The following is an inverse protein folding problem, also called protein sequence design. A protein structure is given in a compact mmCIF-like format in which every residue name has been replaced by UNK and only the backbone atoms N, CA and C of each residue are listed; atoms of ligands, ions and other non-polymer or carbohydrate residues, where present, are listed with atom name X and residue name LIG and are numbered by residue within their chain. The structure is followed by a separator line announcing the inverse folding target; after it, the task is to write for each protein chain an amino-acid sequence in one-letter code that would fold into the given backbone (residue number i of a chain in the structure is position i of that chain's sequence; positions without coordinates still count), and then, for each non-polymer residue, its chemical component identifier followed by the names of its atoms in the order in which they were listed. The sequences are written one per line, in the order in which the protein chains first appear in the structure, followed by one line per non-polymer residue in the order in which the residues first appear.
data_IF_234156833055
#
_entry.id   IF_234156833055
#
_cell.length_a   1.000
_cell.length_b   1.000
_cell.length_c   1.000
_cell.angle_alpha   90.00
_cell.angle_beta   90.00
_cell.angle_gamma   90.00
#
_symmetry.space_group_name_H-M   'P 1'
#
loop_
_entity.id
_entity.type
_entity.pdbx_description
1 polymer ?
#
# COMPACT_ATOMS: atom_id res chain seq x y z
N UNK A 1 28.66 -28.24 -68.74
CA UNK A 1 27.21 -29.21 -68.65
C UNK A 1 27.75 -29.34 -67.18
N UNK A 2 27.16 -28.70 -66.39
CA UNK A 2 27.70 -29.14 -64.64
C UNK A 2 26.05 -28.52 -63.87
N UNK A 3 25.71 -30.41 -63.95
CA UNK A 3 24.80 -30.45 -62.78
C UNK A 3 24.42 -29.94 -61.45
N UNK A 4 23.42 -29.17 -61.29
CA UNK A 4 23.28 -28.65 -59.73
C UNK A 4 22.10 -29.84 -59.23
N UNK A 5 22.50 -30.38 -58.33
CA UNK A 5 21.94 -31.41 -57.02
C UNK A 5 20.61 -30.38 -56.63
N UNK A 6 19.39 -30.74 -56.75
CA UNK A 6 18.38 -30.43 -55.72
C UNK A 6 18.08 -31.13 -54.63
N UNK A 7 18.25 -30.56 -53.52
CA UNK A 7 18.23 -31.63 -52.24
C UNK A 7 16.67 -31.27 -51.70
N UNK A 8 15.74 -32.18 -51.73
CA UNK A 8 14.59 -32.31 -51.30
C UNK A 8 14.09 -32.37 -49.95
N UNK A 9 14.10 -31.28 -49.19
CA UNK A 9 13.65 -31.02 -47.82
C UNK A 9 12.29 -32.16 -47.15
N UNK A 10 12.49 -33.03 -46.41
CA UNK A 10 11.20 -33.84 -45.51
C UNK A 10 10.38 -33.17 -45.02
N UNK A 11 8.85 -33.35 -45.17
CA UNK A 11 7.94 -32.82 -44.73
C UNK A 11 7.38 -33.44 -43.06
N UNK A 12 6.99 -32.87 -42.00
CA UNK A 12 6.95 -33.41 -40.59
C UNK A 12 5.41 -34.29 -40.46
N UNK A 13 5.87 -35.09 -39.93
CA UNK A 13 4.52 -36.26 -39.98
C UNK A 13 3.71 -35.36 -37.84
N UNK A 14 1.90 -35.29 -38.64
CA UNK A 14 1.16 -34.97 -37.62
C UNK A 14 1.16 -35.76 -36.41
N UNK A 15 1.18 -34.52 -35.33
CA UNK A 15 1.12 -34.80 -34.25
C UNK A 15 -0.27 -35.47 -33.21
N UNK A 16 -0.59 -36.40 -32.74
CA UNK A 16 -2.06 -36.94 -31.84
C UNK A 16 -1.43 -36.99 -30.79
N UNK A 17 -2.07 -36.28 -30.10
CA UNK A 17 -2.32 -36.24 -28.02
C UNK A 17 -2.97 -37.36 -27.93
N UNK A 18 -2.03 -38.10 -27.09
CA UNK A 18 -2.09 -39.03 -26.13
C UNK A 18 -3.35 -38.23 -24.84
N UNK A 19 -4.04 -39.05 -24.83
CA UNK A 19 -5.25 -38.62 -23.29
C UNK A 19 -4.49 -39.56 -22.40
N UNK A 20 -4.07 -38.62 -21.14
CA UNK A 20 -4.01 -39.24 -20.04
C UNK A 20 -5.00 -39.32 -18.93
N UNK A 21 -5.74 -40.43 -18.67
CA UNK A 21 -6.74 -40.57 -17.74
C UNK A 21 -6.15 -40.65 -16.24
N UNK A 22 -6.40 -39.71 -15.59
CA UNK A 22 -5.63 -39.41 -14.49
C UNK A 22 -6.94 -39.37 -13.28
N UNK A 23 -7.26 -40.72 -13.29
CA UNK A 23 -7.97 -40.69 -11.84
C UNK A 23 -7.38 -40.18 -10.79
N UNK A 24 -8.01 -39.20 -9.76
CA UNK A 24 -7.76 -38.73 -8.66
C UNK A 24 -8.36 -39.60 -7.31
N UNK A 25 -7.94 -39.53 -6.36
CA UNK A 25 -8.69 -40.29 -5.79
C UNK A 25 -8.86 -39.56 -4.57
N UNK A 26 -10.09 -39.51 -3.96
CA UNK A 26 -10.90 -38.54 -3.16
C UNK A 26 -10.48 -38.54 -1.77
N UNK A 27 -10.23 -36.84 -1.70
CA UNK A 27 -9.80 -36.64 -0.39
C UNK A 27 -10.18 -37.50 0.65
N UNK A 28 -9.08 -37.18 2.30
CA UNK A 28 -9.98 -37.86 3.16
C UNK A 28 -10.73 -37.15 3.79
N UNK A 29 -11.65 -38.30 4.28
CA UNK A 29 -12.72 -37.58 5.24
C UNK A 29 -12.31 -36.65 6.47
N UNK A 30 -12.65 -35.38 6.18
CA UNK A 30 -12.74 -34.54 7.81
C UNK A 30 -13.19 -35.22 8.78
N UNK A 31 -12.97 -35.03 10.20
CA UNK A 31 -14.14 -35.49 11.47
C UNK A 31 -14.95 -34.37 11.56
N UNK A 32 -16.08 -34.70 12.01
CA UNK A 32 -17.23 -34.11 12.51
C UNK A 32 -16.97 -33.14 13.37
N UNK A 33 -17.00 -31.86 13.11
CA UNK A 33 -17.59 -31.05 13.81
C UNK A 33 -18.48 -31.09 15.21
N UNK A 34 -18.42 -30.51 16.72
CA UNK A 34 -19.16 -30.93 16.96
C UNK A 34 -20.35 -29.73 16.96
N UNK A 35 -21.74 -30.00 16.57
CA UNK A 35 -22.40 -29.02 16.91
C UNK A 35 -22.82 -28.53 17.90
N UNK A 36 -22.15 -26.68 18.65
CA UNK A 36 -22.55 -26.40 20.03
C UNK A 36 -23.90 -26.21 19.38
N UNK A 37 -24.94 -26.61 20.94
CA UNK A 37 -26.19 -26.61 20.70
C UNK A 37 -26.28 -24.80 21.32
N UNK A 38 -27.46 -24.27 20.53
CA UNK A 38 -27.83 -22.61 21.27
C UNK A 38 -28.39 -22.26 22.09
N UNK A 39 -27.68 -22.67 23.21
CA UNK A 39 -28.80 -22.17 24.69
C UNK A 39 -28.22 -20.55 24.58
N UNK A 40 -30.02 -20.67 24.43
CA UNK A 40 -30.44 -19.01 25.33
C UNK A 40 -30.94 -18.83 26.47
N UNK A 41 -29.51 -17.77 27.59
CA UNK A 41 -30.05 -17.47 28.88
C UNK A 41 -29.25 -16.13 28.78
N UNK A 42 -29.75 -14.79 29.67
CA UNK A 42 -29.75 -13.93 29.57
C UNK A 42 -28.90 -12.88 30.45
N UNK A 43 -28.78 -11.76 29.40
CA UNK A 43 -27.86 -10.89 30.09
C UNK A 43 -28.35 -10.07 30.93
N UNK A 44 -27.09 -10.23 31.78
CA UNK A 44 -26.61 -9.49 32.86
C UNK A 44 -25.46 -9.44 33.94
N UNK A 45 -24.04 -9.82 32.83
CA UNK A 45 -23.16 -9.49 33.94
C UNK A 45 -21.90 -8.69 33.08
N UNK A 46 -21.92 -7.77 32.12
CA UNK A 46 -20.42 -6.94 31.43
C UNK A 46 -20.57 -5.49 32.28
N UNK A 47 -20.61 -5.48 33.58
CA UNK A 47 -20.24 -3.81 33.54
C UNK A 47 -18.77 -4.27 34.86
N UNK A 48 -18.42 -5.01 34.99
CA UNK A 48 -17.32 -5.65 36.14
C UNK A 48 -15.61 -5.69 35.56
N UNK A 49 -15.27 -5.30 34.15
CA UNK A 49 -14.15 -5.72 33.95
C UNK A 49 -13.19 -4.16 33.44
N UNK A 50 -14.64 -3.34 33.19
CA UNK A 50 -13.46 -1.93 32.76
C UNK A 50 -13.13 -1.01 34.13
N UNK A 51 -13.30 -2.02 35.16
CA UNK A 51 -12.56 -0.70 36.56
C UNK A 51 -11.21 -1.20 37.05
N UNK A 52 -10.89 -2.50 36.41
CA UNK A 52 -9.95 -3.67 37.46
C UNK A 52 -8.61 -2.99 36.17
N UNK A 53 -8.50 -3.02 35.29
CA UNK A 53 -7.85 -2.31 34.32
C UNK A 53 -7.30 -0.88 34.23
N UNK A 54 -7.59 -0.07 35.11
CA UNK A 54 -7.35 1.26 35.13
C UNK A 54 -6.19 1.52 36.55
N UNK A 55 -6.64 0.67 37.03
CA UNK A 55 -6.11 0.29 38.76
C UNK A 55 -4.63 -0.17 38.68
N UNK A 56 -4.12 -0.59 37.69
CA UNK A 56 -2.64 -1.41 38.25
C UNK A 56 -1.17 -0.10 37.33
N UNK A 57 -1.83 0.82 35.97
CA UNK A 57 -1.07 1.27 35.30
C UNK A 57 -0.35 2.84 35.89
N UNK A 58 -0.51 3.29 37.12
CA UNK A 58 0.19 4.48 37.44
C UNK A 58 -0.89 5.35 38.94
N UNK A 59 0.11 5.44 39.23
CA UNK A 59 -0.03 6.48 41.01
C UNK A 59 0.19 5.76 42.44
N UNK A 60 0.86 6.37 43.10
CA UNK A 60 0.86 6.41 44.65
C UNK A 60 1.91 5.14 45.55
N UNK A 61 3.14 5.36 44.98
CA UNK A 61 4.35 5.57 46.07
C UNK A 61 4.00 5.98 47.47
N UNK A 62 3.33 5.66 48.65
CA UNK A 62 3.12 5.63 49.40
C UNK A 62 1.94 4.63 50.25
N UNK A 63 2.59 3.76 51.25
CA UNK A 63 1.84 3.27 52.58
C UNK A 63 1.00 2.08 52.16
N UNK A 64 2.31 1.25 51.47
CA UNK A 64 2.26 -0.52 51.81
C UNK A 64 3.04 -1.18 52.88
N UNK A 65 3.65 -1.18 54.22
CA UNK A 65 4.86 -1.20 54.87
C UNK A 65 4.27 -1.81 56.26
N UNK A 66 2.91 -2.33 56.39
CA UNK A 66 2.04 -2.82 57.11
C UNK A 66 1.02 -3.73 57.63
N UNK A 67 0.77 -4.45 55.79
CA UNK A 67 0.19 -5.77 56.11
C UNK A 67 1.21 -6.58 55.20
N UNK A 68 1.80 -7.29 56.01
CA UNK A 68 1.94 -9.00 55.67
C UNK A 68 3.45 -9.05 55.53
N UNK A 69 4.22 -9.22 57.25
CA UNK A 69 5.69 -9.29 58.00
C UNK A 69 5.81 -10.66 57.38
N UNK A 70 6.86 -10.97 56.10
CA UNK A 70 7.99 -12.05 56.39
C UNK A 70 8.58 -11.52 55.02
N UNK A 71 10.44 -11.86 55.51
CA UNK A 71 11.08 -11.25 54.47
C UNK A 71 11.58 -12.84 53.65
N UNK A 72 10.69 -12.57 52.50
CA UNK A 72 11.07 -13.98 51.54
C UNK A 72 11.69 -13.55 50.11
N UNK A 73 13.41 -13.73 50.31
CA UNK A 73 14.07 -12.91 49.28
C UNK A 73 13.84 -14.11 48.10
N UNK A 74 13.05 -13.23 46.43
CA UNK A 74 13.58 -14.09 45.33
C UNK A 74 13.80 -13.37 44.38
N UNK A 75 15.02 -13.78 44.26
CA UNK A 75 15.98 -12.90 42.84
C UNK A 75 15.59 -13.72 41.85
N UNK A 76 14.32 -12.68 41.00
CA UNK A 76 13.83 -12.56 40.02
C UNK A 76 15.06 -11.57 39.04
N UNK A 77 15.95 -11.93 37.98
CA UNK A 77 16.95 -11.10 37.56
C UNK A 77 15.50 -10.51 36.06
N UNK A 78 14.86 -9.27 36.47
CA UNK A 78 13.68 -8.64 35.87
C UNK A 78 15.01 -8.18 34.59
N UNK A 79 14.89 -8.38 33.91
CA UNK A 79 14.56 -7.69 32.22
C UNK A 79 14.24 -6.53 32.68
N UNK A 80 15.02 -5.77 32.55
CA UNK A 80 14.59 -3.86 32.39
C UNK A 80 14.09 -3.15 31.05
N UNK A 81 12.62 -4.19 30.87
CA UNK A 81 11.96 -3.67 29.35
C UNK A 81 11.70 -1.72 29.70
N UNK A 82 12.12 -1.19 28.96
CA UNK A 82 12.12 0.19 28.99
C UNK A 82 10.40 0.08 28.33
N UNK A 83 9.71 0.87 29.20
CA UNK A 83 7.76 0.62 29.30
C UNK A 83 7.90 2.28 28.47
N UNK A 84 7.79 2.44 26.81
CA UNK A 84 7.58 3.42 26.06
C UNK A 84 5.84 3.90 26.46
N UNK A 85 5.66 4.93 27.14
CA UNK A 85 4.60 5.16 27.32
C UNK A 85 3.87 6.22 25.93
N UNK A 86 2.87 5.31 25.15
CA UNK A 86 2.23 5.96 24.04
C UNK A 86 0.87 7.12 24.25
N UNK A 87 1.16 8.17 24.40
CA UNK A 87 -0.45 9.32 24.16
C UNK A 87 -0.72 8.47 22.80
N UNK A 88 -2.16 8.90 22.83
CA UNK A 88 -2.93 8.31 21.52
C UNK A 88 -2.66 9.35 20.21
N UNK A 89 -2.52 10.51 20.87
CA UNK A 89 -1.50 10.96 19.28
C UNK A 89 0.09 10.71 18.82
N UNK A 90 0.60 9.22 19.39
CA UNK A 90 1.89 8.54 19.05
C UNK A 90 1.07 7.14 18.48
N UNK A 91 -0.08 7.32 18.40
CA UNK A 91 -0.60 5.59 17.77
C UNK A 91 -0.64 6.03 16.15
N UNK A 92 -0.13 4.18 15.54
CA UNK A 92 -0.94 4.60 14.11
C UNK A 92 -2.54 4.79 13.56
N UNK A 93 -3.05 3.89 15.23
CA UNK A 93 -4.95 4.44 14.63
C UNK A 93 -4.74 6.39 15.14
N UNK A 94 -4.49 6.28 15.77
CA UNK A 94 -4.09 8.40 15.92
C UNK A 94 -3.80 9.25 14.67
N UNK A 95 -2.61 8.91 14.01
CA UNK A 95 -2.15 9.36 12.93
C UNK A 95 -2.83 9.07 11.90
N UNK A 96 -3.94 8.29 11.71
CA UNK A 96 -4.49 7.28 10.26
C UNK A 96 -5.92 8.35 10.57
N UNK A 97 -6.25 8.04 11.85
CA UNK A 97 -7.80 9.15 12.09
C UNK A 97 -7.70 10.48 11.52
N UNK A 98 -6.60 11.06 11.89
CA UNK A 98 -6.14 12.42 12.03
C UNK A 98 -5.81 12.86 10.02
N UNK A 99 -5.38 12.00 9.59
CA UNK A 99 -4.99 12.27 7.71
C UNK A 99 -6.38 11.64 7.02
N UNK A 100 -6.93 10.43 7.84
CA UNK A 100 -8.07 10.28 7.00
C UNK A 100 -8.91 11.00 6.14
N UNK A 101 -9.48 12.34 6.44
CA UNK A 101 -10.05 13.33 5.91
C UNK A 101 -9.34 13.80 4.76
N UNK A 102 -7.92 13.72 4.27
CA UNK A 102 -6.93 14.11 3.56
C UNK A 102 -6.36 13.32 2.97
N UNK A 103 -6.92 11.57 2.42
CA UNK A 103 -7.04 10.98 1.83
C UNK A 103 -8.15 10.61 1.10
N UNK A 104 -8.26 10.56 -0.05
CA UNK A 104 -9.21 10.34 -0.92
C UNK A 104 -9.00 9.16 -2.28
N UNK A 105 -10.15 8.71 -2.61
CA UNK A 105 -10.16 7.38 -3.76
C UNK A 105 -10.09 8.26 -5.13
N UNK A 106 -9.31 7.81 -5.51
CA UNK A 106 -9.61 8.22 -7.03
C UNK A 106 -10.14 6.93 -8.45
N UNK A 107 -10.95 7.52 -9.00
CA UNK A 107 -11.68 6.74 -10.12
C UNK A 107 -11.50 7.13 -11.56
N UNK A 108 -10.76 6.12 -12.34
CA UNK A 108 -10.88 6.96 -13.51
C UNK A 108 -11.11 6.40 -14.46
N UNK A 109 -11.68 6.86 -15.33
CA UNK A 109 -12.34 6.16 -16.22
C UNK A 109 -11.92 6.29 -17.51
N UNK A 110 -11.73 5.26 -18.35
CA UNK A 110 -11.36 4.95 -19.97
C UNK A 110 -12.38 4.06 -21.01
N UNK A 111 -11.95 4.56 -21.80
CA UNK A 111 -12.74 3.63 -23.42
C UNK A 111 -12.36 2.08 -23.12
N UNK A 112 -11.32 2.08 -22.39
CA UNK A 112 -10.98 0.27 -22.36
C UNK A 112 -11.11 -0.03 -20.91
N UNK A 113 -11.54 0.60 -20.33
CA UNK A 113 -11.73 0.06 -18.50
C UNK A 113 -11.39 1.51 -17.55
N UNK A 114 -11.59 0.80 -16.49
CA UNK A 114 -11.15 1.34 -15.30
C UNK A 114 -10.31 1.54 -14.42
N UNK A 115 -9.31 2.39 -13.85
CA UNK A 115 -7.99 2.49 -12.71
C UNK A 115 -9.12 2.69 -11.70
N UNK A 116 -7.92 2.52 -10.75
CA UNK A 116 -8.79 2.93 -8.94
C UNK A 116 -7.20 3.19 -8.62
N UNK A 117 -7.16 4.30 -7.97
CA UNK A 117 -6.17 4.28 -6.71
C UNK A 117 -6.46 5.24 -5.68
N UNK A 118 -5.41 5.91 -5.10
CA UNK A 118 -5.95 6.49 -4.03
C UNK A 118 -5.02 8.51 -4.38
N UNK A 119 -5.67 9.03 -3.83
CA UNK A 119 -4.96 10.81 -3.88
C UNK A 119 -4.84 11.14 -1.95
N UNK A 120 -3.63 12.25 -1.87
CA UNK A 120 -3.77 13.28 -1.33
C UNK A 120 -4.33 14.85 -1.80
N UNK A 121 -4.83 15.14 -0.57
CA UNK A 121 -5.76 16.59 -0.88
C UNK A 121 -4.29 17.20 0.37
N UNK A 122 -3.96 18.46 -0.77
CA UNK A 122 -2.73 19.40 -0.79
C UNK A 122 -3.55 20.69 -0.68
N UNK A 123 -4.44 21.19 -0.85
CA UNK A 123 -5.26 22.48 -0.87
C UNK A 123 -6.58 22.48 -0.60
N UNK A 124 -7.19 23.67 0.36
CA UNK A 124 -8.54 22.92 1.16
C UNK A 124 -9.84 23.37 -0.18
N UNK A 125 -8.87 23.52 -1.33
CA UNK A 125 -9.96 24.49 -2.25
C UNK A 125 -10.10 23.04 -3.81
N UNK A 126 -8.87 21.86 -3.39
CA UNK A 126 -9.82 20.75 -3.91
C UNK A 126 -8.26 20.23 -4.99
N UNK A 127 -7.41 20.75 -4.61
CA UNK A 127 -5.90 20.00 -5.01
C UNK A 127 -5.30 18.39 -5.00
N UNK A 128 -5.64 17.55 -5.28
CA UNK A 128 -5.19 16.60 -5.22
C UNK A 128 -3.53 15.99 -5.66
N UNK A 129 -2.71 15.29 -4.93
CA UNK A 129 -1.75 14.77 -5.69
C UNK A 129 -2.05 13.26 -5.34
N UNK A 130 -1.57 12.01 -6.53
CA UNK A 130 -1.63 11.04 -7.49
C UNK A 130 -0.52 10.26 -8.04
N UNK A 131 -0.39 9.30 -8.36
CA UNK A 131 0.32 8.48 -9.50
C UNK A 131 0.06 8.82 -10.93
N UNK A 132 0.61 9.07 -11.66
CA UNK A 132 0.57 9.52 -13.24
C UNK A 132 -0.15 8.03 -13.75
N UNK A 133 0.13 6.61 -13.23
CA UNK A 133 -0.46 5.84 -13.79
C UNK A 133 -1.72 5.50 -13.06
N UNK A 134 -2.56 6.38 -12.51
CA UNK A 134 -3.82 6.28 -11.95
C UNK A 134 -4.73 6.84 -12.59
N UNK A 135 -4.16 8.00 -13.59
CA UNK A 135 -5.26 8.89 -13.99
C UNK A 135 -4.82 9.06 -15.83
N UNK A 136 -3.37 8.10 -16.17
CA UNK A 136 -3.00 8.63 -17.10
C UNK A 136 -3.96 8.12 -18.53
N UNK A 137 -3.90 9.20 -19.64
CA UNK A 137 -5.50 8.55 -20.82
C UNK A 137 -6.84 8.38 -20.05
N UNK A 138 -7.18 8.84 -19.18
CA UNK A 138 -8.45 8.81 -18.39
C UNK A 138 -9.36 9.61 -19.37
N UNK A 139 -10.76 9.25 -19.55
CA UNK A 139 -11.30 10.38 -20.22
C UNK A 139 -12.26 11.09 -19.19
N UNK A 140 -12.15 10.38 -18.10
CA UNK A 140 -13.32 10.96 -16.97
C UNK A 140 -12.29 10.87 -15.38
N UNK A 141 -12.39 11.67 -14.68
CA UNK A 141 -11.70 11.26 -13.34
C UNK A 141 -12.55 11.79 -11.88
N UNK A 142 -12.68 10.73 -11.54
CA UNK A 142 -13.97 11.08 -9.86
C UNK A 142 -13.03 10.99 -9.01
N UNK A 143 -13.38 11.39 -7.83
CA UNK A 143 -12.61 11.65 -6.21
C UNK A 143 -13.55 11.59 -5.46
N UNK A 144 -14.05 10.69 -4.78
CA UNK A 144 -14.43 9.92 -3.75
C UNK A 144 -13.78 10.41 -2.32
N UNK A 145 -14.35 11.52 -1.75
CA UNK A 145 -13.94 12.24 -0.33
C UNK A 145 -13.96 10.81 0.59
N UNK A 146 -13.67 11.10 1.96
CA UNK A 146 -13.56 10.47 3.42
C UNK A 146 -14.88 10.49 3.48
N UNK A 147 -15.92 10.97 3.27
CA UNK A 147 -17.43 11.58 3.70
C UNK A 147 -18.44 10.60 2.64
N UNK A 148 -17.68 9.99 1.96
CA UNK A 148 -18.98 9.69 0.59
C UNK A 148 -19.07 9.79 -0.40
N UNK A 149 -19.04 11.63 -0.52
CA UNK A 149 -19.27 12.36 -1.52
C UNK A 149 -18.05 12.15 -2.29
N UNK A 150 -18.27 11.77 -4.05
CA UNK A 150 -18.10 12.40 -5.09
C UNK A 150 -18.07 13.49 -5.68
N UNK A 151 -17.07 13.46 -6.74
CA UNK A 151 -16.73 14.90 -7.26
C UNK A 151 -15.92 14.74 -8.73
N UNK A 152 -16.67 15.21 -9.61
CA UNK A 152 -15.53 15.20 -10.70
C UNK A 152 -14.44 15.70 -10.48
N UNK A 153 -13.16 15.27 -11.40
CA UNK A 153 -11.85 16.23 -11.25
C UNK A 153 -11.33 16.47 -12.46
N UNK A 154 -10.47 17.94 -12.25
CA UNK A 154 -9.73 18.06 -13.85
C UNK A 154 -8.35 17.95 -13.33
N UNK A 155 -7.83 17.04 -14.77
CA UNK A 155 -6.36 16.66 -14.66
C UNK A 155 -5.79 18.15 -15.01
N UNK A 156 -4.75 18.54 -13.73
CA UNK A 156 -3.83 19.63 -14.05
C UNK A 156 -2.65 19.72 -14.97
N UNK A 157 -1.54 18.44 -14.76
CA UNK A 157 -1.33 18.26 -14.66
C UNK A 157 -0.32 16.71 -14.57
N UNK A 158 0.69 16.45 -15.13
CA UNK A 158 1.21 14.84 -15.26
C UNK A 158 2.33 15.01 -15.36
N UNK A 159 3.39 14.20 -14.41
CA UNK A 159 4.85 14.23 -14.55
C UNK A 159 5.02 12.37 -14.66
N UNK A 160 4.88 12.01 -15.97
CA UNK A 160 4.98 10.35 -16.25
C UNK A 160 6.52 9.77 -15.79
N UNK A 161 7.74 11.00 -15.76
CA UNK A 161 9.09 10.60 -15.30
C UNK A 161 9.14 10.52 -13.81
N UNK A 162 8.56 10.82 -12.88
CA UNK A 162 8.29 10.82 -11.53
C UNK A 162 6.90 9.64 -11.13
N UNK A 163 6.25 9.54 -12.34
CA UNK A 163 4.76 8.84 -11.91
C UNK A 163 3.95 9.51 -10.80
N UNK A 164 3.89 11.08 -10.90
CA UNK A 164 3.19 11.79 -10.01
C UNK A 164 1.91 12.30 -10.72
N UNK A 165 0.86 13.23 -10.46
CA UNK A 165 -0.41 13.80 -11.21
C UNK A 165 -0.75 14.68 -10.01
N UNK A 166 -1.02 16.07 -10.47
CA UNK A 166 -1.93 16.41 -10.06
C UNK A 166 -3.32 16.66 -10.62
N UNK A 167 -4.48 16.89 -9.57
CA UNK A 167 -5.65 16.84 -9.85
C UNK A 167 -6.68 17.66 -9.47
N UNK A 168 -7.16 18.39 -9.43
CA UNK A 168 -8.73 19.37 -8.98
C UNK A 168 -9.52 19.14 -9.17
N UNK A 169 -10.15 18.82 -7.92
CA UNK A 169 -11.74 18.28 -7.38
C UNK A 169 -12.54 19.90 -7.99
N UNK A 170 -13.78 19.74 -9.08
CA UNK A 170 -14.72 20.35 -8.85
C UNK A 170 -15.73 20.87 -7.99
N UNK A 171 -15.98 22.27 -7.64
CA UNK A 171 -17.30 22.49 -6.88
C UNK A 171 -17.26 22.49 -5.45
N UNK A 172 -15.70 22.09 -4.75
CA UNK A 172 -15.40 21.69 -3.73
C UNK A 172 -14.93 23.19 -3.02
N UNK A 173 -14.85 23.11 -1.47
CA UNK A 173 -14.04 24.21 -0.61
C UNK A 173 -13.97 23.50 0.89
N UNK A 174 -13.31 24.00 1.50
CA UNK A 174 -12.70 23.52 2.57
C UNK A 174 -12.49 22.24 2.98
N UNK A 175 -12.19 21.85 2.46
CA UNK A 175 -11.11 20.63 2.67
C UNK A 175 -10.37 20.25 3.31
N UNK A 176 -10.20 19.45 4.03
CA UNK A 176 -8.86 19.47 5.11
C UNK A 176 -7.68 19.11 4.14
N UNK A 177 -6.77 19.71 3.96
CA UNK A 177 -5.24 20.09 2.92
C UNK A 177 -4.68 18.91 4.29
N UNK A 178 -3.65 18.11 3.86
CA UNK A 178 -2.73 17.48 4.43
C UNK A 178 -1.56 18.24 4.20
N UNK A 179 -0.93 18.30 5.80
CA UNK A 179 0.84 18.54 5.82
C UNK A 179 1.70 17.51 5.11
N UNK A 180 2.47 18.61 4.58
CA UNK A 180 3.76 18.40 4.33
C UNK A 180 5.18 18.05 4.67
N UNK A 181 5.52 17.19 4.77
CA UNK A 181 6.54 17.08 5.87
C UNK A 181 7.66 17.17 5.26
N UNK A 182 8.81 16.49 5.51
CA UNK A 182 10.09 16.53 5.18
C UNK A 182 11.60 15.66 4.64
N UNK A 183 11.08 14.80 3.58
CA UNK A 183 11.68 13.86 3.26
C UNK A 183 12.95 13.62 3.35
N UNK A 184 13.88 14.73 3.19
CA UNK A 184 15.74 15.00 3.20
C UNK A 184 15.65 14.50 4.69
N UNK A 185 15.12 14.90 5.52
CA UNK A 185 15.71 14.24 6.82
C UNK A 185 15.09 12.72 7.25
N UNK A 186 14.75 11.64 6.67
CA UNK A 186 14.27 10.41 7.05
C UNK A 186 14.85 10.00 7.26
N UNK A 187 15.07 8.85 8.16
CA UNK A 187 16.20 7.56 8.68
C UNK A 187 15.57 6.32 8.56
N UNK A 188 16.44 5.26 8.37
CA UNK A 188 16.13 4.25 8.31
C UNK A 188 15.79 3.69 9.86
N UNK A 189 14.53 2.62 9.56
CA UNK A 189 14.06 2.70 10.94
C UNK A 189 12.98 3.34 11.57
N UNK A 190 12.65 4.86 10.86
CA UNK A 190 11.43 5.66 11.67
C UNK A 190 10.29 4.52 11.38
N UNK A 191 9.42 4.67 11.74
CA UNK A 191 7.69 4.36 12.07
C UNK A 191 7.31 5.08 10.65
N UNK A 192 6.61 4.54 9.96
CA UNK A 192 5.62 4.90 8.76
C UNK A 192 4.24 4.26 9.08
N UNK A 193 3.37 5.24 8.71
CA UNK A 193 2.18 4.76 8.51
C UNK A 193 2.10 4.78 6.77
N UNK A 194 1.45 4.10 5.94
CA UNK A 194 0.98 4.29 4.53
C UNK A 194 -1.00 4.11 4.69
N UNK A 195 -1.67 5.19 3.88
CA UNK A 195 -2.78 5.58 3.77
C UNK A 195 -3.59 5.35 2.42
N UNK A 196 -4.40 4.31 1.71
CA UNK A 196 -5.09 4.54 1.08
C UNK A 196 -6.37 4.17 0.84
N UNK A 197 -7.00 4.54 -0.12
CA UNK A 197 -8.67 4.28 0.13
C UNK A 197 -9.24 3.53 -0.93
N UNK A 198 -8.43 1.91 -1.09
CA UNK A 198 -8.58 1.06 -2.30
C UNK A 198 -10.60 0.60 -2.56
N UNK A 199 -11.01 0.74 -3.33
CA UNK A 199 -12.51 0.21 -3.79
C UNK A 199 -13.18 0.56 -2.85
N UNK A 200 -14.29 1.68 -2.46
CA UNK A 200 -14.77 1.61 -1.31
C UNK A 200 -14.99 2.04 -0.45
N UNK A 201 -14.12 1.15 0.22
CA UNK A 201 -14.09 0.77 1.70
C UNK A 201 -13.09 2.52 2.39
N UNK A 202 -13.59 2.86 3.55
CA UNK A 202 -13.01 3.71 4.51
C UNK A 202 -11.44 3.58 4.72
N UNK A 203 -10.50 4.35 3.89
CA UNK A 203 -9.08 4.40 4.16
C UNK A 203 -8.12 2.74 4.91
N UNK A 204 -7.54 1.81 4.14
CA UNK A 204 -6.71 1.09 3.91
C UNK A 204 -5.73 1.68 4.33
N UNK A 205 -5.14 0.91 6.11
CA UNK A 205 -4.08 1.69 6.97
C UNK A 205 -3.18 0.94 7.20
N UNK A 206 -1.99 0.51 6.76
CA UNK A 206 -0.85 -0.39 6.91
C UNK A 206 0.47 0.53 7.68
N UNK A 207 0.93 -0.42 8.84
CA UNK A 207 2.37 0.40 9.49
C UNK A 207 3.50 -0.22 9.29
N UNK A 208 4.50 0.08 9.08
CA UNK A 208 6.34 -0.38 8.98
C UNK A 208 6.87 0.58 9.47
N UNK A 209 8.00 0.51 9.16
CA UNK A 209 9.59 1.65 8.82
C UNK A 209 9.87 2.29 7.46
N UNK A 210 10.79 3.10 7.72
CA UNK A 210 11.33 3.58 6.40
C UNK A 210 12.55 2.60 6.63
N UNK A 211 12.58 1.73 5.54
CA UNK A 211 13.62 0.63 5.04
C UNK A 211 14.97 1.12 4.21
N UNK A 212 14.74 1.88 3.69
CA UNK A 212 15.78 2.70 2.71
C UNK A 212 15.48 3.78 2.45
N UNK A 213 16.37 4.88 1.86
CA UNK A 213 16.26 6.10 1.32
C UNK A 213 17.15 5.96 0.40
N UNK A 214 16.37 6.96 -0.49
CA UNK A 214 17.09 7.58 -1.96
C UNK A 214 17.81 6.32 -2.68
N UNK A 215 16.61 5.10 -2.89
CA UNK A 215 16.66 4.04 -3.32
C UNK A 215 16.35 4.34 -4.82
N UNK A 216 17.30 3.95 -6.17
CA UNK A 216 17.04 3.94 -7.58
C UNK A 216 16.08 2.73 -8.05
N UNK A 217 14.93 3.46 -8.41
CA UNK A 217 13.78 2.64 -8.76
C UNK A 217 13.32 3.01 -10.12
N UNK A 218 13.67 1.95 -10.87
CA UNK A 218 13.11 1.96 -12.83
C UNK A 218 11.78 1.62 -13.06
N UNK A 219 11.23 2.00 -13.63
CA UNK A 219 9.71 1.93 -13.93
C UNK A 219 9.60 2.34 -15.37
N UNK A 220 9.03 1.41 -16.23
CA UNK A 220 8.01 1.96 -17.24
C UNK A 220 7.21 2.84 -17.28
N UNK A 221 7.83 4.24 -18.25
CA UNK A 221 6.54 5.15 -18.55
C UNK A 221 5.79 5.50 -18.61
N UNK A 222 5.21 4.26 -19.76
CA UNK A 222 4.36 3.82 -20.64
C UNK A 222 3.90 2.61 -20.72
N UNK A 223 2.69 1.98 -20.32
CA UNK A 223 2.11 0.46 -20.56
C UNK A 223 2.07 0.39 -21.61
N UNK A 224 3.38 -0.65 -22.47
CA UNK A 224 3.18 -0.43 -23.82
C UNK A 224 1.64 -0.89 -24.32
N UNK A 225 1.82 -0.80 -25.41
CA UNK A 225 -0.03 -1.42 -26.13
C UNK A 225 0.07 -3.15 -26.72
N UNK A 226 1.58 -3.84 -25.96
CA UNK A 226 0.96 -4.87 -25.32
C UNK A 226 0.42 -5.61 -24.70
N UNK A 227 -0.13 -7.02 -24.92
CA UNK A 227 -0.83 -7.74 -23.61
C UNK A 227 -0.42 -6.91 -22.44
N UNK A 228 -0.93 -6.85 -21.43
CA UNK A 228 -0.26 -6.61 -20.04
C UNK A 228 0.16 -7.50 -19.67
N UNK A 229 1.43 -8.07 -19.18
CA UNK A 229 1.63 -9.22 -18.13
C UNK A 229 1.11 -9.62 -17.59
N UNK A 230 0.31 -10.51 -17.77
CA UNK A 230 -0.72 -11.38 -16.76
C UNK A 230 0.53 -11.36 -15.41
N UNK A 231 0.25 -10.23 -15.11
CA UNK A 231 1.20 -10.49 -13.82
C UNK A 231 1.99 -8.87 -13.19
N UNK A 232 1.36 -7.98 -13.61
CA UNK A 232 1.58 -6.56 -12.56
C UNK A 232 2.63 -5.89 -13.49
N UNK A 233 3.11 -4.47 -13.33
CA UNK A 233 3.72 -3.75 -14.01
C UNK A 233 5.54 -4.19 -13.49
N UNK A 234 6.19 -3.97 -14.56
CA UNK A 234 7.23 -4.17 -14.56
C UNK A 234 8.62 -3.14 -14.05
N UNK A 235 8.97 -3.54 -13.28
CA UNK A 235 10.53 -2.59 -12.49
C UNK A 235 12.11 -3.14 -12.63
N UNK A 236 12.91 -2.49 -12.46
CA UNK A 236 14.09 -2.53 -12.38
C UNK A 236 14.65 -2.28 -10.49
N UNK A 237 15.28 -3.21 -10.31
CA UNK A 237 15.90 -2.81 -8.97
C UNK A 237 17.24 -3.35 -8.49
N UNK A 238 18.32 -2.55 -8.61
CA UNK A 238 20.03 -2.81 -8.18
C UNK A 238 19.81 -3.94 -9.26
N UNK A 239 19.71 -3.59 -11.03
CA UNK A 239 20.29 -4.36 -11.94
C UNK A 239 19.67 -5.39 -12.15
N UNK A 240 18.32 -5.64 -11.41
CA UNK A 240 17.97 -7.23 -11.59
C UNK A 240 15.90 -6.50 -11.99
N UNK A 241 15.93 -6.94 -13.19
CA UNK A 241 13.89 -7.20 -13.50
C UNK A 241 13.10 -7.50 -12.53
N UNK A 242 12.35 -7.39 -12.00
CA UNK A 242 10.88 -7.73 -11.44
C UNK A 242 9.79 -7.63 -12.37
N UNK A 243 8.87 -8.32 -12.41
CA UNK A 243 7.46 -8.49 -12.99
C UNK A 243 7.81 -8.33 -14.34
N UNK A 244 9.09 -8.74 -15.01
CA UNK A 244 8.94 -8.39 -16.84
C UNK A 244 9.49 -7.64 -17.24
N UNK A 245 9.85 -7.47 -18.62
CA UNK A 245 10.65 -6.36 -18.95
C UNK A 245 9.92 -4.97 -18.97
N UNK A 246 10.92 -4.01 -18.54
CA UNK A 246 10.95 -2.44 -18.10
C UNK A 246 10.34 -1.55 -19.60
N UNK A 247 10.75 -2.47 -20.74
CA UNK A 247 10.05 -1.84 -22.10
C UNK A 247 11.45 -1.01 -22.49
N UNK A 248 11.49 0.05 -23.65
CA UNK A 248 12.47 0.51 -24.59
C UNK A 248 12.51 2.23 -23.73
N UNK A 249 10.66 2.60 -23.21
CA UNK A 249 10.70 3.72 -22.17
C UNK A 249 10.81 3.48 -20.78
N UNK A 250 11.91 4.09 -20.12
CA UNK A 250 12.31 3.76 -18.53
C UNK A 250 12.34 5.10 -17.70
N UNK A 251 11.74 5.41 -16.54
CA UNK A 251 12.31 6.31 -15.64
C UNK A 251 12.92 5.47 -14.44
N UNK A 252 14.27 6.18 -14.38
CA UNK A 252 14.48 6.46 -12.97
C UNK A 252 14.57 7.24 -11.78
N UNK A 253 13.35 6.80 -10.75
CA UNK A 253 13.43 8.05 -10.04
C UNK A 253 14.39 7.43 -7.74
N UNK A 254 14.17 8.66 -7.40
CA UNK A 254 15.00 8.16 -5.94
C UNK A 254 13.47 7.79 -5.08
N UNK A 255 13.29 6.65 -4.35
CA UNK A 255 12.37 5.97 -3.77
C UNK A 255 12.70 6.08 -2.50
N UNK A 256 11.73 6.39 -1.10
CA UNK A 256 11.47 5.83 0.11
C UNK A 256 11.07 4.76 -0.45
N UNK A 257 11.66 3.23 0.57
CA UNK A 257 11.64 2.46 0.19
C UNK A 257 10.95 1.95 1.80
N UNK A 258 9.67 1.59 2.16
CA UNK A 258 8.96 0.96 3.45
C UNK A 258 8.52 -0.72 3.17
N UNK A 259 8.62 -1.40 4.35
CA UNK A 259 8.04 -2.48 4.93
C UNK A 259 6.64 -2.74 5.17
N UNK A 260 6.31 -1.22 5.18
CA UNK A 260 4.62 -0.97 5.62
C UNK A 260 3.84 -1.71 3.57
N UNK A 261 3.02 -2.47 4.13
CA UNK A 261 2.03 -3.11 3.01
C UNK A 261 1.60 -2.38 2.16
N UNK A 262 2.25 -2.63 1.09
CA UNK A 262 1.56 -1.48 -0.29
C UNK A 262 0.80 -2.48 -1.60
N UNK A 263 -0.55 -2.47 -1.41
CA UNK A 263 -1.35 -2.96 -1.89
C UNK A 263 -2.07 -2.61 -3.20
N UNK A 264 -2.42 -2.85 -4.48
CA UNK A 264 -2.62 -2.56 -5.15
C UNK A 264 -3.85 -1.80 -4.83
N UNK A 265 -4.45 -0.28 -5.30
CA UNK A 265 -5.41 0.95 -4.42
C UNK A 265 -4.86 1.74 -3.83
N UNK A 266 -3.61 0.99 -2.94
CA UNK A 266 -2.94 2.14 -2.63
C UNK A 266 -2.12 3.43 -3.04
N UNK A 267 -1.74 2.92 -4.08
CA UNK A 267 -0.96 3.66 -4.83
C UNK A 267 -1.86 5.50 -5.00
N UNK A 268 -0.54 5.95 -5.35
CA UNK A 268 -1.40 7.98 -5.05
C UNK A 268 -1.76 8.45 -3.44
N UNK A 269 -1.59 7.22 -2.68
CA UNK A 269 -1.84 7.55 -1.08
C UNK A 269 -1.03 8.10 -0.44
N UNK A 270 -0.87 8.32 0.84
CA UNK A 270 0.32 8.71 1.79
C UNK A 270 1.05 7.65 2.33
N UNK A 271 2.47 8.01 2.18
CA UNK A 271 3.04 7.52 3.42
C UNK A 271 3.45 9.08 4.89
N UNK A 272 3.26 8.19 5.90
CA UNK A 272 3.08 9.50 6.93
C UNK A 272 3.91 8.86 8.08
N UNK A 273 4.53 9.78 8.21
CA UNK A 273 5.52 9.98 9.50
C UNK A 273 4.60 9.66 11.33
N UNK A 274 4.94 9.81 12.24
CA UNK A 274 4.04 9.53 13.24
C UNK A 274 4.16 10.93 13.73
N UNK A 275 4.61 11.79 13.09
CA UNK A 275 4.06 13.40 13.89
C UNK A 275 2.79 13.70 12.50
N UNK A 276 2.53 13.17 11.65
CA UNK A 276 1.32 12.86 11.10
C UNK A 276 1.25 13.88 10.01
N UNK A 277 2.43 13.84 9.26
CA UNK A 277 3.40 15.13 7.88
C UNK A 277 3.59 14.07 6.86
N UNK A 278 2.85 14.26 5.72
CA UNK A 278 3.27 13.42 4.29
C UNK A 278 5.01 13.35 4.19
N UNK A 279 5.37 12.33 3.79
CA UNK A 279 6.87 12.45 4.20
C UNK A 279 7.16 11.20 2.20
N UNK A 280 5.85 10.83 1.63
CA UNK A 280 6.05 10.48 0.24
C UNK A 280 4.54 10.29 -0.27
N UNK A 281 4.25 9.93 -1.14
CA UNK A 281 3.59 9.07 -2.20
C UNK A 281 3.42 7.82 -2.55
N UNK A 282 2.39 6.81 -2.14
CA UNK A 282 2.57 5.54 -2.34
C UNK A 282 2.58 5.20 -4.05
N UNK A 283 3.50 4.56 -4.39
CA UNK A 283 3.90 4.17 -5.49
C UNK A 283 3.69 2.19 -5.39
N UNK A 284 2.44 1.45 -5.33
CA UNK A 284 2.69 0.30 -5.21
C UNK A 284 2.83 -0.40 -6.53
N UNK A 285 4.35 -0.77 -5.79
CA UNK A 285 5.21 -1.55 -6.83
C UNK A 285 5.16 -3.44 -6.43
N UNK A 286 4.41 -3.67 -7.47
CA UNK A 286 3.85 -5.23 -7.38
C UNK A 286 4.47 -6.07 -7.10
N UNK A 287 3.88 -7.42 -6.05
CA UNK A 287 4.61 -8.30 -5.49
C UNK A 287 5.26 -9.50 -6.87
N UNK A 288 6.62 -9.79 -6.19
CA UNK A 288 7.40 -10.85 -6.94
C UNK A 288 6.33 -12.04 -7.08
N UNK A 289 5.30 -12.72 -8.11
CA UNK A 289 4.73 -13.85 -8.31
C UNK A 289 6.29 -14.35 -8.77
N UNK A 290 7.00 -15.29 -8.11
CA UNK A 290 7.70 -16.63 -8.37
C UNK A 290 6.58 -17.63 -8.48
N UNK A 291 6.42 -17.77 -9.83
CA UNK A 291 5.33 -19.20 -10.30
C UNK A 291 6.24 -20.15 -10.07
N UNK A 292 5.96 -21.00 -8.96
CA UNK A 292 5.45 -22.37 -9.19
C UNK A 292 4.53 -22.57 -8.75
N UNK A 293 3.69 -23.39 -9.79
CA UNK A 293 2.14 -23.97 -10.17
C UNK A 293 1.86 -24.63 -8.80
N UNK A 294 1.34 -23.35 -8.78
CA UNK A 294 -0.09 -23.71 -7.58
C UNK A 294 -0.24 -23.05 -6.33
N UNK A 295 0.46 -21.83 -6.03
CA UNK A 295 0.22 -21.19 -4.85
C UNK A 295 0.13 -19.27 -5.25
N UNK A 296 -1.45 -19.49 -5.12
CA UNK A 296 -1.67 -17.88 -5.37
C UNK A 296 -1.41 -16.94 -4.13
N UNK A 297 0.12 -16.60 -4.29
CA UNK A 297 0.25 -15.84 -3.13
C UNK A 297 0.28 -14.21 -3.38
N UNK A 298 -0.83 -13.87 -3.87
CA UNK A 298 -1.24 -12.26 -4.24
C UNK A 298 -0.83 -11.19 -3.43
N UNK A 299 0.35 -10.53 -2.45
CA UNK A 299 0.38 -10.05 -1.34
C UNK A 299 1.76 -9.16 -1.16
N UNK A 300 1.91 -8.26 -0.82
CA UNK A 300 2.94 -7.24 -0.38
C UNK A 300 3.80 -8.21 0.11
N UNK A 301 4.82 -8.56 -0.14
CA UNK A 301 6.76 -8.98 0.01
C UNK A 301 6.92 -7.95 1.28
N UNK A 302 6.39 -7.18 1.31
CA UNK A 302 7.31 -6.01 2.56
C UNK A 302 8.22 -5.12 1.61
N UNK A 303 7.97 -5.03 0.31
CA UNK A 303 8.90 -4.25 -0.47
C UNK A 303 7.67 -2.66 -0.79
N UNK A 304 7.72 -1.89 -0.19
CA UNK A 304 6.70 -0.58 -0.80
C UNK A 304 7.90 0.20 -1.36
N UNK A 305 6.98 1.19 -1.87
CA UNK A 305 8.38 2.35 -2.49
C UNK A 305 7.06 3.40 -2.35
N UNK A 306 8.06 4.53 -2.27
CA UNK A 306 7.13 5.83 -2.20
C UNK A 306 7.87 7.10 -2.59
N UNK A 307 7.66 7.88 -3.61
CA UNK A 307 7.74 8.71 -3.89
C UNK A 307 8.30 10.25 -3.26
N UNK A 308 9.15 10.42 -3.06
CA UNK A 308 9.94 11.62 -1.48
C UNK A 308 9.00 12.61 -1.72
N UNK A 309 7.88 13.18 -0.80
CA UNK A 309 7.60 14.44 -0.60
C UNK A 309 7.92 16.12 -0.96
N UNK A 310 9.56 16.03 -0.76
CA UNK A 310 10.42 17.47 -1.67
C UNK A 310 10.60 16.93 -2.96
N UNK A 311 10.45 15.83 -3.42
CA UNK A 311 10.02 15.59 -4.96
C UNK A 311 8.92 16.06 -5.12
N UNK A 312 7.73 15.93 -4.41
CA UNK A 312 6.40 16.14 -4.83
C UNK A 312 6.41 17.96 -4.86
N UNK A 313 7.00 18.47 -3.51
CA UNK A 313 6.95 19.24 -3.53
C UNK A 313 7.96 20.46 -5.06
N UNK A 314 9.16 19.98 -5.41
CA UNK A 314 9.87 20.26 -6.58
C UNK A 314 9.17 20.58 -7.81
N UNK A 315 7.90 19.71 -8.37
CA UNK A 315 7.57 19.54 -9.52
C UNK A 315 6.20 20.25 -9.23
N UNK A 316 5.61 20.50 -7.75
CA UNK A 316 4.43 20.99 -7.53
C UNK A 316 3.65 22.34 -8.63
N UNK A 317 4.99 23.10 -8.71
CA UNK A 317 4.55 24.38 -9.61
C UNK A 317 4.10 24.13 -10.97
N UNK A 318 5.70 23.26 -11.81
CA UNK A 318 5.65 22.56 -12.89
C UNK A 318 4.15 21.96 -13.30
N UNK A 319 3.46 21.16 -12.59
CA UNK A 319 2.44 20.42 -12.30
C UNK A 319 1.19 21.08 -12.11
N UNK A 320 1.52 22.11 -11.56
CA UNK A 320 -0.08 23.43 -11.15
C UNK A 320 0.29 24.24 -13.01
N UNK A 321 1.04 24.68 -13.36
CA UNK A 321 1.49 25.10 -14.66
C UNK A 321 1.00 24.30 -16.00
N UNK A 322 0.85 23.21 -15.97
CA UNK A 322 0.14 22.11 -17.01
C UNK A 322 1.23 21.58 -17.65
N UNK A 323 2.64 21.96 -17.06
CA UNK A 323 4.28 21.54 -17.67
C UNK A 323 4.81 20.34 -16.95
N UNK A 324 4.80 18.98 -17.75
CA UNK A 324 5.51 17.89 -17.01
C UNK A 324 5.60 17.14 -18.14
#
# INVERSE_FOLDING_TARGET
MTDLHHDEQPQPEPYHPQAYDSAYPPPPAQPPHPHRARARRPVALLVAVAIAAAAVGGGTSVLLDRVTGEPGGGGGNGISGTNVSASSSGTVAGVAQALMPSTVEIQADNASGQSTGSGVIITSDGEVITNNHVVAGADTVKVRLNDGSTHTADVIGTDPDLDLALVKLQGVRGLQAATLGDSSTLKVGEEVVAIGSPGGLTGTVTSGIVSAVDRDVTVAKEPGRGQPPSGGWPFEFGGREFNGDTGDSRTTYKAIQTDASLNPGNSGGALINMRGEIIGINSAMYSPSTSTSGDSGTGSVGLGFAIPVDTVKSVLGDLRDGDG
#
